data_IF_757247972380
#
_entry.id   IF_757247972380
#
_cell.length_a   1.000
_cell.length_b   1.000
_cell.length_c   1.000
_cell.angle_alpha   90.00
_cell.angle_beta   90.00
_cell.angle_gamma   90.00
#
_symmetry.space_group_name_H-M   'P 1'
#
loop_
_entity.id
_entity.type
_entity.pdbx_description
1 polymer ?
#
# COMPACT_ATOMS: atom_id res chain seq x y z
N UNK A 1 -20.49 -5.17 0.31
CA UNK A 1 -20.46 -7.00 1.15
C UNK A 1 -22.02 -6.97 0.77
N UNK A 2 -22.41 -8.63 0.78
CA UNK A 2 -23.56 -9.28 0.65
C UNK A 2 -24.59 -8.81 1.58
N UNK A 3 -24.16 -8.49 2.88
CA UNK A 3 -25.17 -8.32 4.12
C UNK A 3 -26.19 -6.76 3.75
N UNK A 4 -24.81 -6.00 2.81
CA UNK A 4 -25.50 -4.17 2.80
C UNK A 4 -26.57 -4.16 1.53
N UNK A 5 -26.43 -5.40 0.75
CA UNK A 5 -27.04 -5.19 -0.52
C UNK A 5 -28.63 -6.03 -0.61
N UNK A 6 -28.93 -6.78 1.37
CA UNK A 6 -30.23 -7.32 1.52
C UNK A 6 -30.66 -8.38 0.82
N UNK A 7 -29.30 -9.08 -0.03
CA UNK A 7 -29.36 -10.21 -0.54
C UNK A 7 -28.61 -11.85 0.22
N UNK A 8 -30.20 -12.70 0.49
CA UNK A 8 -29.74 -13.71 1.21
C UNK A 8 -28.35 -14.47 0.88
N UNK A 9 -28.49 -14.74 -0.54
CA UNK A 9 -27.06 -15.39 -1.24
C UNK A 9 -26.17 -14.05 -2.19
N UNK A 10 -25.20 -15.23 -2.13
CA UNK A 10 -23.99 -14.00 -3.91
C UNK A 10 -23.49 -15.26 -4.04
N UNK A 11 -23.76 -14.67 -5.60
CA UNK A 11 -22.92 -15.80 -6.62
C UNK A 11 -21.28 -15.23 -6.62
N UNK A 12 -20.22 -16.10 -6.25
CA UNK A 12 -18.88 -15.78 -6.66
C UNK A 12 -18.73 -15.75 -8.44
N UNK A 13 -18.55 -14.63 -9.32
CA UNK A 13 -18.10 -14.65 -10.43
C UNK A 13 -16.89 -14.95 -10.45
N UNK A 14 -15.51 -13.85 -9.72
CA UNK A 14 -14.22 -13.91 -9.84
C UNK A 14 -14.09 -14.23 -8.97
N UNK A 15 -12.33 -14.24 -8.61
CA UNK A 15 -11.86 -14.13 -7.65
C UNK A 15 -10.41 -12.67 -7.93
N UNK A 16 -10.13 -12.19 -7.19
CA UNK A 16 -9.47 -10.81 -7.31
C UNK A 16 -7.83 -11.23 -6.86
N UNK A 17 -6.78 -11.08 -7.56
CA UNK A 17 -5.24 -11.52 -7.94
C UNK A 17 -5.05 -10.59 -6.85
N UNK A 18 -3.94 -10.75 -5.93
CA UNK A 18 -3.36 -10.28 -4.96
C UNK A 18 -1.90 -10.55 -5.04
N UNK A 19 -1.13 -9.36 -5.25
CA UNK A 19 0.20 -8.98 -5.04
C UNK A 19 0.89 -8.61 -3.68
N UNK A 20 1.90 -9.57 -3.02
CA UNK A 20 2.38 -8.94 -1.78
C UNK A 20 4.02 -8.98 -1.78
N UNK A 21 4.55 -7.09 -2.01
CA UNK A 21 6.28 -7.25 -2.31
C UNK A 21 6.38 -6.77 -0.61
N UNK A 22 7.61 -7.28 -0.23
CA UNK A 22 8.86 -6.74 0.72
C UNK A 22 9.67 -5.71 0.18
N UNK A 23 9.76 -4.91 0.95
CA UNK A 23 10.48 -3.89 0.83
C UNK A 23 11.41 -3.52 2.00
N UNK A 24 12.33 -3.39 1.69
CA UNK A 24 13.48 -2.65 2.66
C UNK A 24 13.97 -1.12 2.34
N UNK A 25 14.45 -0.22 3.19
CA UNK A 25 14.46 0.69 3.16
C UNK A 25 15.36 1.04 4.40
N UNK A 26 16.62 1.37 3.92
CA UNK A 26 17.66 1.84 4.72
C UNK A 26 18.28 3.11 4.85
N UNK A 27 17.81 3.82 6.33
CA UNK A 27 18.16 5.34 6.64
C UNK A 27 19.58 5.49 7.08
N UNK A 28 20.31 6.71 7.20
CA UNK A 28 21.18 6.54 8.51
C UNK A 28 20.81 6.88 9.55
N UNK A 29 21.40 6.23 10.74
CA UNK A 29 21.24 6.27 12.16
C UNK A 29 21.90 8.06 12.28
N UNK A 30 21.04 8.83 13.20
CA UNK A 30 21.52 10.14 13.61
C UNK A 30 20.26 10.50 14.83
N UNK A 31 21.10 11.06 15.95
CA UNK A 31 20.43 11.40 17.16
C UNK A 31 19.21 12.69 17.04
N UNK A 32 18.06 12.22 16.89
CA UNK A 32 16.87 12.95 16.68
C UNK A 32 16.96 14.21 17.13
N UNK A 33 17.51 15.00 18.03
CA UNK A 33 17.29 16.07 18.69
C UNK A 33 18.73 17.00 18.21
N UNK A 34 19.81 16.22 17.47
CA UNK A 34 20.88 16.98 17.08
C UNK A 34 21.55 17.26 15.80
N UNK A 35 20.20 16.02 14.72
CA UNK A 35 21.05 16.04 13.41
C UNK A 35 19.74 17.39 13.03
N UNK A 36 20.43 18.10 12.13
CA UNK A 36 19.65 19.32 11.24
C UNK A 36 18.41 18.25 10.13
N UNK A 37 17.37 18.78 10.49
CA UNK A 37 16.56 18.14 9.17
C UNK A 37 17.07 18.52 7.90
N UNK A 38 17.52 18.48 7.69
CA UNK A 38 18.20 19.12 5.69
C UNK A 38 19.65 17.40 5.60
N UNK A 39 20.15 16.84 7.02
CA UNK A 39 21.14 16.38 6.98
C UNK A 39 20.17 14.52 7.20
N UNK A 40 19.53 14.43 7.12
CA UNK A 40 18.42 13.63 7.88
C UNK A 40 18.12 12.71 6.41
N UNK A 41 18.54 11.14 6.86
CA UNK A 41 18.28 10.08 5.57
C UNK A 41 17.38 9.38 6.52
N UNK A 42 15.75 9.41 6.74
CA UNK A 42 14.93 8.61 7.54
C UNK A 42 14.10 7.49 6.65
N UNK A 43 14.06 6.17 6.94
CA UNK A 43 13.61 5.36 6.18
C UNK A 43 11.92 5.28 6.39
N UNK A 44 11.83 5.42 7.87
CA UNK A 44 10.37 5.83 7.88
C UNK A 44 9.53 7.12 7.34
N UNK A 45 10.37 8.15 7.04
CA UNK A 45 9.40 8.98 5.87
C UNK A 45 9.32 8.48 4.70
N UNK A 46 10.65 7.93 3.93
CA UNK A 46 10.48 7.39 2.89
C UNK A 46 9.39 6.65 2.68
N UNK A 47 9.61 5.69 3.57
CA UNK A 47 8.34 4.64 3.57
C UNK A 47 6.52 5.23 3.49
N UNK A 48 6.50 6.23 4.62
CA UNK A 48 5.42 7.12 4.30
C UNK A 48 5.24 8.00 2.79
N UNK A 49 6.09 8.00 2.00
CA UNK A 49 5.94 8.70 0.70
C UNK A 49 5.91 7.43 0.01
N UNK A 50 6.44 6.28 0.11
CA UNK A 50 5.86 5.17 -0.67
C UNK A 50 4.67 4.91 -0.86
N UNK A 51 4.08 4.31 0.96
CA UNK A 51 2.65 4.21 0.84
C UNK A 51 1.89 5.58 0.22
N UNK A 52 2.32 6.26 0.66
CA UNK A 52 1.22 7.61 -0.60
C UNK A 52 1.38 7.75 -1.76
N UNK A 53 1.99 7.21 -2.32
CA UNK A 53 2.70 6.49 -3.50
C UNK A 53 1.93 5.74 -4.30
N UNK A 54 1.76 4.71 -3.38
CA UNK A 54 0.83 3.65 -3.67
C UNK A 54 -0.47 3.47 -3.41
N UNK A 55 -0.86 4.06 -2.47
CA UNK A 55 -2.92 4.90 -2.64
C UNK A 55 -2.83 5.81 -3.81
N UNK A 56 -2.30 6.08 -4.87
CA UNK A 56 -2.54 7.13 -5.76
C UNK A 56 -2.38 6.03 -7.05
N UNK A 57 -1.85 4.97 -6.75
CA UNK A 57 -1.98 4.03 -8.18
C UNK A 57 -3.34 3.61 -8.00
N UNK A 58 -4.32 3.14 -9.08
CA UNK A 58 -5.35 2.94 -9.54
C UNK A 58 -5.07 0.95 -9.73
N UNK A 59 -6.28 -0.04 -8.94
CA UNK A 59 -5.76 -0.89 -8.94
C UNK A 59 -5.98 -1.33 -10.99
N UNK A 60 -5.25 -2.26 -10.89
CA UNK A 60 -5.33 -2.86 -12.97
C UNK A 60 -6.73 -3.23 -12.82
N UNK A 61 -7.40 -3.20 -13.67
CA UNK A 61 -8.50 -4.00 -13.90
C UNK A 61 -7.86 -5.34 -14.25
N UNK A 62 -8.85 -6.29 -13.30
CA UNK A 62 -9.21 -7.94 -13.59
C UNK A 62 -9.45 -7.63 -15.01
N UNK A 63 -8.41 -9.10 -15.56
CA UNK A 63 -8.56 -9.27 -16.80
C UNK A 63 -9.82 -10.39 -16.85
N UNK A 64 -11.00 -9.90 -16.58
CA UNK A 64 -12.00 -11.00 -16.88
C UNK A 64 -11.98 -11.52 -18.46
N UNK A 65 -12.16 -12.97 -18.06
CA UNK A 65 -11.93 -13.88 -19.34
C UNK A 65 -13.40 -13.42 -20.13
N UNK A 66 -14.29 -13.25 -21.09
CA UNK A 66 -15.14 -13.14 -21.75
C UNK A 66 -16.43 -14.64 -21.20
#
# INVERSE_FOLDING_TARGET
MLERTGFPIGVVDSIVGRTVIDVDITGQAGHAGTTPMPGRRDALVAAGHIVKAAERQKPRPSAGCP
#
